data_IF_553286520252
#
_entry.id   IF_553286520252
#
_cell.length_a   1.000
_cell.length_b   1.000
_cell.length_c   1.000
_cell.angle_alpha   90.00
_cell.angle_beta   90.00
_cell.angle_gamma   90.00
#
_symmetry.space_group_name_H-M   'P 1'
#
loop_
_entity.id
_entity.type
_entity.pdbx_description
1 polymer ?
#
# COMPACT_ATOMS: atom_id res chain seq x y z
N UNK A 1 18.97 0.15 -2.82
CA UNK A 1 17.70 0.39 -1.74
C UNK A 1 16.98 0.83 -1.77
N UNK A 2 17.75 2.20 -1.10
CA UNK A 2 17.14 3.43 -1.00
C UNK A 2 16.06 4.27 -1.85
N UNK A 3 16.11 3.80 -3.66
CA UNK A 3 15.47 3.99 -4.12
C UNK A 3 13.87 3.52 -3.87
N UNK A 4 14.12 2.42 -3.81
CA UNK A 4 12.55 1.37 -3.62
C UNK A 4 11.94 2.26 -2.41
N UNK A 5 12.59 2.30 -1.22
CA UNK A 5 11.58 2.81 -0.41
C UNK A 5 11.06 4.41 -1.49
N UNK A 6 12.11 5.23 -1.85
CA UNK A 6 11.33 6.63 -2.24
C UNK A 6 10.35 6.26 -3.00
N UNK A 7 10.17 5.30 -4.01
CA UNK A 7 9.79 5.50 -4.55
C UNK A 7 8.03 5.00 -4.31
N UNK A 8 8.36 3.66 -2.98
CA UNK A 8 7.21 3.11 -2.55
C UNK A 8 6.12 4.37 -1.69
N UNK A 9 7.13 5.63 -1.14
CA UNK A 9 6.99 7.02 -0.36
C UNK A 9 6.10 7.75 -0.97
N UNK A 10 6.35 7.75 -2.21
CA UNK A 10 5.73 8.79 -3.11
C UNK A 10 4.48 8.11 -3.78
N UNK A 11 4.52 6.71 -4.09
CA UNK A 11 3.18 6.01 -4.02
C UNK A 11 2.33 6.13 -3.29
N UNK A 12 2.78 5.98 -1.97
CA UNK A 12 2.16 6.05 -1.06
C UNK A 12 1.36 7.51 -0.36
N UNK A 13 1.98 8.42 -0.73
CA UNK A 13 1.65 10.13 -0.81
C UNK A 13 0.25 10.00 -1.78
N UNK A 14 0.58 9.81 -3.14
CA UNK A 14 -0.26 9.65 -3.67
C UNK A 14 -1.25 9.01 -3.66
N UNK A 15 -1.13 7.69 -3.47
CA UNK A 15 -2.47 6.87 -2.50
C UNK A 15 -3.51 7.96 -1.81
N UNK A 16 -2.95 8.03 -0.65
CA UNK A 16 -3.86 8.70 0.67
C UNK A 16 -4.17 9.96 -0.06
N UNK A 17 -3.31 10.73 -0.65
CA UNK A 17 -3.63 11.82 -0.96
C UNK A 17 -4.92 11.40 -1.95
N UNK A 18 -5.16 10.48 -3.02
CA UNK A 18 -6.23 9.72 -3.62
C UNK A 18 -7.32 9.59 -3.27
N UNK A 19 -7.24 8.83 -1.87
CA UNK A 19 -8.24 8.49 -1.17
C UNK A 19 -9.04 9.45 -0.30
N UNK A 20 -7.92 10.57 0.69
CA UNK A 20 -8.64 11.62 0.86
C UNK A 20 -9.53 12.52 0.28
N UNK A 21 -9.23 12.97 -1.41
CA UNK A 21 -10.02 13.33 -2.16
C UNK A 21 -11.24 13.02 -2.15
N UNK A 22 -11.25 11.54 -1.97
CA UNK A 22 -12.70 11.02 -2.72
C UNK A 22 -12.83 10.56 -1.13
N UNK A 23 -12.62 10.64 -0.28
CA UNK A 23 -12.99 10.13 0.96
C UNK A 23 -13.28 8.97 1.27
N UNK A 24 -12.29 8.17 0.68
CA UNK A 24 -12.65 6.79 0.84
C UNK A 24 -12.69 6.19 2.51
N UNK A 25 -11.59 6.36 3.18
CA UNK A 25 -11.38 6.75 4.47
C UNK A 25 -11.46 7.65 4.99
N UNK A 26 -11.57 8.05 6.33
CA UNK A 26 -11.30 8.63 7.28
C UNK A 26 -10.51 8.28 8.37
N UNK A 27 -9.57 8.94 8.54
CA UNK A 27 -8.43 8.68 9.71
C UNK A 27 -9.21 9.59 11.17
N UNK A 28 -8.45 8.64 11.99
CA UNK A 28 -9.25 9.56 13.20
C UNK A 28 -7.83 10.36 14.10
N UNK A 29 -6.94 10.57 13.52
CA UNK A 29 -6.11 11.39 13.95
C UNK A 29 -4.70 11.68 12.74
N UNK A 30 -4.44 13.35 12.24
CA UNK A 30 -3.60 13.68 11.36
C UNK A 30 -2.46 13.12 10.82
N UNK A 31 -1.47 12.37 12.13
CA UNK A 31 -0.60 11.27 12.36
C UNK A 31 -0.77 10.37 11.43
N UNK A 32 -1.76 9.53 11.29
CA UNK A 32 -1.82 7.92 11.10
C UNK A 32 -1.73 8.09 9.54
N UNK A 33 -2.28 9.04 8.44
CA UNK A 33 -2.11 8.53 7.34
C UNK A 33 -0.17 9.20 7.01
N UNK A 34 0.05 10.25 7.80
CA UNK A 34 1.93 9.90 7.62
C UNK A 34 2.16 8.29 8.00
N UNK A 35 2.34 7.97 9.04
CA UNK A 35 3.06 6.75 9.91
C UNK A 35 2.14 5.86 8.36
N UNK A 36 1.44 5.75 8.14
CA UNK A 36 0.84 5.04 7.15
C UNK A 36 1.68 4.71 5.95
N UNK A 37 2.17 5.95 5.25
CA UNK A 37 3.33 6.39 4.44
C UNK A 37 4.68 6.13 4.95
N UNK A 38 4.92 6.25 5.72
CA UNK A 38 6.34 5.90 6.12
C UNK A 38 6.79 4.55 6.27
N UNK A 39 5.59 3.78 7.34
CA UNK A 39 6.20 2.07 7.80
C UNK A 39 5.04 1.40 6.93
N UNK A 40 3.83 1.77 6.31
CA UNK A 40 3.53 0.98 5.41
C UNK A 40 3.78 1.09 3.89
N UNK A 41 4.16 2.05 3.44
CA UNK A 41 3.85 2.04 2.02
C UNK A 41 5.55 2.48 1.94
N UNK A 42 6.21 3.02 2.76
CA UNK A 42 7.67 2.88 2.77
C UNK A 42 8.81 2.10 3.10
N UNK A 43 8.42 1.31 4.36
CA UNK A 43 9.32 0.40 5.05
C UNK A 43 8.66 -0.90 4.45
N UNK A 44 7.14 -1.13 4.53
CA UNK A 44 7.22 -2.38 4.40
C UNK A 44 6.91 -2.74 2.95
N UNK A 45 6.38 -1.47 2.20
CA UNK A 45 5.87 -2.29 0.45
C UNK A 45 7.34 -2.08 0.00
N UNK A 46 7.77 -1.12 -0.12
CA UNK A 46 9.43 -0.78 -0.07
C UNK A 46 10.81 -1.92 -0.45
N UNK A 47 10.60 -2.58 0.80
CA UNK A 47 11.25 -3.56 1.78
C UNK A 47 10.94 -4.85 0.48
N UNK A 48 9.65 -5.20 0.53
CA UNK A 48 8.75 -6.04 0.04
C UNK A 48 9.39 -6.20 -1.62
N UNK A 49 9.46 -4.88 -2.43
CA UNK A 49 9.37 -4.91 -3.72
C UNK A 49 10.48 -4.59 -3.65
N UNK A 50 11.90 -4.63 -2.95
CA UNK A 50 13.15 -4.59 -3.37
C UNK A 50 14.04 -6.01 -3.15
N UNK A 51 13.38 -7.07 -2.55
CA UNK A 51 13.13 -8.70 -2.71
C UNK A 51 13.02 -9.40 -4.10
N UNK A 52 11.84 -8.49 -4.72
CA UNK A 52 11.39 -8.70 -6.00
C UNK A 52 11.98 -9.64 -6.97
N UNK A 53 13.18 -9.81 -7.11
CA UNK A 53 13.91 -10.47 -7.87
C UNK A 53 14.87 -11.49 -7.16
N UNK A 54 14.30 -11.46 -6.30
CA UNK A 54 14.66 -13.19 -5.30
C UNK A 54 14.09 -14.11 -4.86
N UNK A 55 12.70 -13.41 -4.43
CA UNK A 55 11.12 -13.85 -4.55
C UNK A 55 10.40 -14.28 -5.53
N UNK A 56 10.45 -13.41 -6.49
CA UNK A 56 9.77 -13.79 -7.91
C UNK A 56 8.45 -12.96 -7.73
N UNK A 57 8.03 -12.25 -8.57
CA UNK A 57 7.00 -11.29 -8.33
C UNK A 57 5.14 -11.56 -7.48
N UNK A 58 5.27 -13.31 -8.15
CA UNK A 58 4.05 -13.91 -7.54
C UNK A 58 3.94 -13.96 -5.80
N UNK A 59 4.80 -14.09 -4.89
CA UNK A 59 5.44 -14.54 -4.06
C UNK A 59 5.04 -13.29 -3.45
N UNK A 60 6.19 -11.86 -3.64
CA UNK A 60 5.71 -10.37 -3.11
C UNK A 60 4.41 -10.02 -2.74
N UNK A 61 3.59 -10.17 -3.95
CA UNK A 61 2.25 -10.03 -4.63
C UNK A 61 1.49 -10.53 -3.44
N UNK A 62 1.86 -12.17 -3.15
CA UNK A 62 0.91 -12.85 -1.59
C UNK A 62 1.36 -12.56 -0.46
N UNK A 63 2.60 -12.06 -0.22
CA UNK A 63 3.08 -11.53 0.66
C UNK A 63 2.51 -10.01 1.17
N UNK A 64 2.34 -9.26 0.42
CA UNK A 64 1.67 -7.86 0.53
C UNK A 64 0.46 -8.05 0.62
N UNK A 65 -0.21 -9.02 -0.22
CA UNK A 65 -1.61 -9.50 0.17
C UNK A 65 -2.07 -9.41 1.75
N UNK A 66 -1.13 -10.84 1.95
CA UNK A 66 -1.52 -11.18 3.49
C UNK A 66 -0.96 -9.85 4.73
N UNK A 67 0.05 -9.87 4.19
CA UNK A 67 -0.01 -8.17 4.93
C UNK A 67 -0.80 -7.15 5.01
N UNK A 68 -2.13 -6.83 3.97
CA UNK A 68 -2.67 -6.16 3.74
C UNK A 68 -3.26 -6.77 4.66
N UNK A 69 -4.26 -7.52 4.35
CA UNK A 69 -4.69 -8.50 5.12
C UNK A 69 -4.98 -8.00 6.79
N UNK A 70 -3.59 -8.85 7.27
CA UNK A 70 -3.45 -8.38 8.66
C UNK A 70 -3.62 -7.49 9.34
N UNK A 71 -3.15 -6.07 8.37
CA UNK A 71 -3.04 -4.68 8.59
C UNK A 71 -4.74 -4.31 8.59
N UNK A 72 -5.47 -4.88 7.52
CA UNK A 72 -6.71 -4.22 8.04
C UNK A 72 -7.23 -4.81 9.06
N UNK A 73 -7.34 -5.87 9.18
CA UNK A 73 -7.56 -6.83 10.50
C UNK A 73 -7.47 -6.42 11.97
N UNK A 74 -6.17 -5.87 11.88
CA UNK A 74 -5.78 -5.31 12.86
C UNK A 74 -6.02 -3.78 13.23
N UNK A 75 -6.55 -3.26 12.07
CA UNK A 75 -7.23 -1.88 11.76
C UNK A 75 -8.69 -1.75 12.40
N UNK A 76 -9.59 -3.04 11.63
CA UNK A 76 -10.80 -3.02 12.54
C UNK A 76 -11.03 -3.39 13.47
N UNK A 77 -9.96 -4.68 14.33
CA UNK A 77 -10.18 -4.47 15.50
C UNK A 77 -9.44 -4.31 16.89
N UNK A 78 -7.97 -3.24 16.49
CA UNK A 78 -7.50 -3.11 17.61
C UNK A 78 -7.39 -1.81 17.79
N UNK A 79 -6.80 -1.17 16.50
CA UNK A 79 -5.42 -0.12 16.17
C UNK A 79 -6.68 1.14 15.88
N UNK A 80 -7.96 0.66 14.87
CA UNK A 80 -9.05 1.74 14.71
C UNK A 80 -8.22 3.25 14.32
N UNK A 81 -7.67 3.39 13.63
CA UNK A 81 -6.95 4.47 12.60
C UNK A 81 -7.65 5.02 11.51
N UNK A 82 -7.83 4.47 11.18
CA UNK A 82 -9.24 4.67 9.98
C UNK A 82 -10.38 3.95 9.86
N UNK A 83 -11.39 4.72 9.45
CA UNK A 83 -12.42 4.40 8.88
C UNK A 83 -13.35 4.55 7.89
N UNK A 84 -14.09 3.50 6.82
CA UNK A 84 -14.43 3.61 5.62
C UNK A 84 -15.82 4.07 6.35
N UNK A 85 -16.20 5.31 5.46
CA UNK A 85 -17.73 6.07 5.74
C UNK A 85 -18.56 4.93 5.38
N UNK A 86 -19.56 4.60 6.39
CA UNK A 86 -20.32 3.77 6.26
C UNK A 86 -20.98 2.33 6.17
N UNK A 87 -18.98 1.94 6.04
CA UNK A 87 -18.45 0.57 5.91
C UNK A 87 -18.48 -0.39 4.38
N UNK A 88 -18.64 1.34 3.19
CA UNK A 88 -18.11 0.60 2.00
C UNK A 88 -17.12 1.37 1.26
N UNK A 89 -16.36 0.49 0.29
CA UNK A 89 -15.96 1.04 -0.83
C UNK A 89 -16.06 1.27 -2.31
N UNK A 90 -16.81 2.20 -2.30
CA UNK A 90 -17.77 2.55 -3.77
C UNK A 90 -18.74 1.97 -3.75
N UNK A 91 -19.17 1.04 -4.60
CA UNK A 91 -20.48 -0.42 -4.86
C UNK A 91 -19.95 -1.36 -3.48
N UNK A 92 -18.58 -1.44 -3.38
CA UNK A 92 -18.51 -2.79 -1.63
C UNK A 92 -19.04 -2.42 -0.65
N UNK A 93 -19.96 -2.86 -0.33
CA UNK A 93 -20.35 -3.14 1.47
C UNK A 93 -20.22 -3.82 2.21
N UNK A 94 -19.90 -3.44 3.42
CA UNK A 94 -19.21 -4.62 4.70
C UNK A 94 -17.88 -4.98 4.54
N UNK A 95 -17.40 -5.16 6.00
CA UNK A 95 -16.01 -5.18 6.21
C UNK A 95 -15.46 -6.24 5.51
N UNK A 96 -15.86 -7.38 5.21
CA UNK A 96 -15.24 -8.61 4.29
C UNK A 96 -14.58 -8.46 3.26
N UNK A 97 -15.81 -8.11 2.08
CA UNK A 97 -15.37 -7.13 0.45
C UNK A 97 -14.18 -6.14 0.45
N UNK A 98 -14.66 -5.04 1.46
CA UNK A 98 -13.90 -3.97 1.14
C UNK A 98 -12.08 -4.66 2.32
N UNK A 99 -11.86 -5.60 2.93
CA UNK A 99 -10.92 -5.73 3.39
C UNK A 99 -10.04 -6.07 2.34
N UNK A 100 -11.23 -7.45 1.82
CA UNK A 100 -10.31 -7.78 0.53
C UNK A 100 -9.51 -7.56 -0.50
N UNK A 101 -10.44 -6.53 -1.04
CA UNK A 101 -10.81 -5.31 -1.85
C UNK A 101 -9.20 -4.31 -1.62
N UNK A 102 -9.15 -3.83 -0.40
CA UNK A 102 -8.06 -3.08 0.09
C UNK A 102 -6.80 -3.95 -0.03
N UNK A 103 -6.86 -5.39 0.40
CA UNK A 103 -5.71 -6.20 0.16
C UNK A 103 -5.03 -6.31 -0.91
N UNK A 104 -5.82 -6.67 -1.90
CA UNK A 104 -5.42 -6.94 -3.29
C UNK A 104 -4.67 -5.54 -3.88
N UNK A 105 -5.11 -3.98 -3.28
CA UNK A 105 -4.11 -2.70 -3.85
C UNK A 105 -2.96 -3.10 -2.92
N UNK A 106 -3.09 -3.41 -1.55
CA UNK A 106 -1.94 -3.48 -0.83
C UNK A 106 -0.82 -4.58 -1.44
N UNK A 107 -1.01 -5.77 -1.87
CA UNK A 107 -0.58 -6.91 -3.07
C UNK A 107 0.03 -6.08 -4.17
N UNK A 108 -0.12 -5.50 -4.62
CA UNK A 108 -0.13 -4.48 -5.94
C UNK A 108 0.91 -3.62 -5.91
N UNK A 109 1.43 -2.84 -4.61
CA UNK A 109 2.23 -1.80 -4.09
C UNK A 109 3.43 -1.94 -4.89
N UNK A 110 4.18 -3.11 -3.82
CA UNK A 110 5.33 -3.34 -4.28
C UNK A 110 5.84 -4.00 -5.64
N UNK A 111 4.95 -4.47 -6.43
CA UNK A 111 4.73 -4.55 -8.05
C UNK A 111 4.92 -3.13 -8.36
N UNK A 112 4.26 -2.41 -8.18
CA UNK A 112 4.51 -1.29 -8.84
C UNK A 112 5.57 0.14 -9.00
N UNK A 113 6.00 -0.93 -7.66
CA UNK A 113 7.33 -0.12 -7.02
C UNK A 113 8.42 -0.59 -7.73
N UNK A 114 8.29 -2.32 -8.13
CA UNK A 114 8.81 -2.71 -8.75
C UNK A 114 9.30 -2.31 -10.15
N UNK A 115 8.04 -2.09 -10.83
CA UNK A 115 7.87 -1.74 -11.99
C UNK A 115 8.46 -0.39 -12.26
N UNK A 116 8.08 0.29 -11.54
CA UNK A 116 8.81 2.05 -11.73
C UNK A 116 10.20 2.14 -11.21
N UNK A 117 10.65 0.67 -10.38
CA UNK A 117 12.34 0.95 -10.43
C UNK A 117 12.85 0.90 -11.62
N UNK A 118 12.50 -0.31 -11.82
CA UNK A 118 13.00 -0.88 -13.36
C UNK A 118 12.90 -0.07 -14.16
N UNK A 119 11.79 0.77 -14.62
CA UNK A 119 11.29 1.75 -15.75
C UNK A 119 12.43 2.67 -15.45
N UNK A 120 13.00 3.38 -13.91
CA UNK A 120 13.56 4.64 -13.48
C UNK A 120 15.24 4.09 -13.87
N UNK A 121 15.54 2.59 -13.58
CA UNK A 121 16.78 2.49 -14.26
C UNK A 121 16.92 2.54 -15.44
N UNK A 122 16.30 1.90 -16.20
CA UNK A 122 16.44 1.73 -17.79
C UNK A 122 16.11 3.65 -18.12
N UNK A 123 15.66 4.66 -18.23
CA UNK A 123 15.89 6.05 -18.53
C UNK A 123 17.36 6.54 -17.66
N UNK A 124 17.56 6.24 -16.85
CA UNK A 124 19.22 6.89 -16.45
C UNK A 124 20.48 6.03 -17.18
N UNK A 125 19.68 4.95 -17.79
CA UNK A 125 21.55 4.00 -18.11
C UNK A 125 20.81 3.48 -19.72
N UNK A 126 20.29 4.33 -20.49
CA UNK A 126 20.01 4.34 -21.64
C UNK A 126 22.05 4.59 -22.36
N UNK A 127 22.69 3.77 -23.24
CA UNK A 127 23.69 4.27 -23.75
C UNK A 127 23.59 5.00 -25.09
#
# INVERSE_FOLDING_TARGET
>A
MLRWYVIALVIGVAGETNAYCQRLWVYRRPIYPVLNVLLMFGLVMGGLASMASQLGLATVFAIGFAVGVVYEIANLRWLHWWEFPGERLYFLRGHGPVVVAISLFWGGVPLLVAALESMTRGLFWSP
#
